data_IF_052506794115
#
_entry.id   IF_052506794115
#
_cell.length_a   1.000
_cell.length_b   1.000
_cell.length_c   1.000
_cell.angle_alpha   90.00
_cell.angle_beta   90.00
_cell.angle_gamma   90.00
#
_symmetry.space_group_name_H-M   'P 1'
#
loop_
_entity.id
_entity.type
_entity.pdbx_description
1 polymer ?
#
# COMPACT_ATOMS: atom_id res chain seq x y z
N UNK A 1 8.92 9.90 -17.23
CA UNK A 1 8.39 11.40 -17.16
C UNK A 1 6.77 11.18 -17.48
N UNK A 2 6.19 11.99 -17.15
CA UNK A 2 4.72 11.40 -17.70
C UNK A 2 4.62 13.62 -18.42
N UNK A 3 3.67 13.52 -19.53
CA UNK A 3 3.47 14.61 -19.95
C UNK A 3 2.86 15.83 -18.97
N UNK A 4 3.12 16.81 -18.85
CA UNK A 4 3.01 17.76 -18.41
C UNK A 4 1.25 18.52 -18.61
N UNK A 5 0.64 18.44 -20.22
CA UNK A 5 -0.36 18.46 -20.66
C UNK A 5 -0.97 17.59 -22.12
N UNK A 6 -1.72 16.53 -21.36
CA UNK A 6 -1.94 15.51 -22.05
C UNK A 6 -3.05 16.01 -23.14
N UNK A 7 -3.38 16.73 -23.27
CA UNK A 7 -4.35 17.38 -24.50
C UNK A 7 -3.12 17.30 -25.70
N UNK A 8 -2.33 18.29 -25.30
CA UNK A 8 -1.04 18.61 -26.30
C UNK A 8 -0.32 17.11 -26.99
N UNK A 9 0.10 16.13 -25.41
CA UNK A 9 0.55 14.83 -26.20
C UNK A 9 -0.19 13.86 -26.53
N UNK A 10 -1.69 14.09 -26.83
CA UNK A 10 -2.23 13.51 -27.38
C UNK A 10 -2.53 13.96 -28.97
N UNK A 11 -2.44 15.04 -28.94
CA UNK A 11 -2.56 15.34 -30.75
C UNK A 11 -1.21 15.19 -31.27
N UNK A 12 0.04 15.48 -30.64
CA UNK A 12 0.94 15.60 -31.61
C UNK A 12 1.78 13.96 -31.23
N UNK A 13 1.24 13.00 -30.57
CA UNK A 13 1.97 11.83 -30.60
C UNK A 13 1.10 10.91 -30.53
N UNK A 14 -0.86 11.00 -30.49
CA UNK A 14 -1.59 10.06 -30.51
C UNK A 14 -2.30 9.40 -29.27
N UNK A 15 -1.25 9.48 -28.01
CA UNK A 15 -1.38 8.91 -26.85
C UNK A 15 -1.09 9.75 -25.82
N UNK A 16 -1.08 9.09 -25.00
CA UNK A 16 -0.72 10.02 -23.66
C UNK A 16 -0.57 8.11 -22.45
N UNK A 17 1.20 8.73 -22.09
CA UNK A 17 1.30 7.55 -21.30
C UNK A 17 2.76 8.33 -20.26
N UNK A 18 2.70 7.20 -19.43
CA UNK A 18 4.74 7.54 -18.74
C UNK A 18 5.57 7.29 -20.33
N UNK A 19 6.80 8.10 -20.17
CA UNK A 19 7.62 7.78 -21.45
C UNK A 19 8.72 8.05 -20.72
N UNK A 20 9.57 6.93 -20.62
CA UNK A 20 11.17 6.93 -20.29
C UNK A 20 12.19 8.07 -20.90
N UNK A 21 13.02 9.16 -20.01
CA UNK A 21 13.56 9.88 -20.86
C UNK A 21 15.39 9.62 -20.35
N UNK A 22 15.84 9.73 -21.02
CA UNK A 22 17.38 9.01 -20.65
C UNK A 22 18.18 9.97 -20.43
N UNK A 23 19.43 9.87 -19.79
CA UNK A 23 20.39 10.90 -19.41
C UNK A 23 19.90 11.95 -18.40
N UNK A 24 18.74 11.72 -17.63
CA UNK A 24 18.50 12.85 -16.91
C UNK A 24 19.81 13.02 -16.12
N UNK A 25 19.83 14.69 -15.84
CA UNK A 25 21.44 15.40 -15.29
C UNK A 25 20.39 16.37 -14.07
N UNK A 26 21.05 16.09 -12.79
CA UNK A 26 20.44 16.67 -12.08
C UNK A 26 18.69 16.88 -11.51
N UNK A 27 17.85 15.76 -12.44
CA UNK A 27 16.43 15.65 -11.83
C UNK A 27 16.37 15.16 -10.88
N UNK A 28 15.13 16.10 -10.01
CA UNK A 28 14.83 15.53 -8.61
C UNK A 28 13.44 15.08 -8.96
N UNK A 29 12.80 14.38 -8.47
CA UNK A 29 11.37 13.72 -8.33
C UNK A 29 10.51 15.14 -8.35
N UNK A 30 9.07 15.18 -8.91
CA UNK A 30 8.06 15.90 -9.55
C UNK A 30 8.58 17.47 -10.03
N UNK A 31 9.80 16.92 -10.68
CA UNK A 31 10.66 18.58 -10.87
C UNK A 31 10.17 18.09 -12.74
N UNK A 32 9.56 19.37 -13.29
CA UNK A 32 9.46 19.36 -14.69
C UNK A 32 10.55 19.70 -15.33
N UNK A 33 10.60 18.88 -16.76
CA UNK A 33 12.34 18.50 -18.13
C UNK A 33 11.47 18.92 -19.00
N UNK A 34 12.30 19.67 -19.95
CA UNK A 34 12.34 19.82 -21.31
C UNK A 34 13.03 18.49 -21.54
N UNK A 35 12.50 17.48 -22.49
CA UNK A 35 12.84 16.09 -23.25
C UNK A 35 12.75 16.84 -24.96
N UNK A 36 13.78 16.50 -25.19
CA UNK A 36 13.84 15.90 -26.79
C UNK A 36 13.34 14.70 -27.17
N UNK A 37 13.25 14.20 -28.92
CA UNK A 37 12.85 12.68 -29.02
C UNK A 37 12.46 13.18 -30.38
N UNK A 38 12.80 11.71 -31.42
CA UNK A 38 12.60 11.40 -32.05
C UNK A 38 11.49 10.91 -32.28
N UNK A 39 10.87 10.46 -32.02
CA UNK A 39 9.07 9.54 -31.73
C UNK A 39 9.72 7.99 -31.45
N UNK A 40 11.20 7.74 -30.80
CA UNK A 40 11.16 6.85 -30.37
C UNK A 40 11.97 6.82 -29.28
N UNK A 41 12.71 7.40 -28.73
CA UNK A 41 13.27 7.60 -27.78
C UNK A 41 13.01 9.31 -27.13
N UNK A 42 13.18 9.31 -26.19
CA UNK A 42 13.37 11.08 -25.63
C UNK A 42 14.63 11.35 -24.74
N UNK A 43 15.53 12.05 -24.72
CA UNK A 43 16.50 13.00 -23.58
C UNK A 43 16.16 13.85 -23.58
N UNK A 44 16.91 13.90 -22.05
CA UNK A 44 16.87 15.27 -21.25
C UNK A 44 17.77 16.19 -22.02
N UNK A 45 17.08 17.42 -21.93
CA UNK A 45 17.54 18.62 -22.74
C UNK A 45 17.60 19.45 -21.50
N UNK A 46 16.73 19.70 -20.38
CA UNK A 46 17.25 20.74 -19.63
C UNK A 46 15.73 20.43 -18.25
N UNK A 47 16.01 20.99 -17.08
CA UNK A 47 15.42 21.46 -16.15
C UNK A 47 13.78 22.86 -16.53
N UNK A 48 12.95 23.09 -17.03
CA UNK A 48 11.94 23.51 -17.01
C UNK A 48 11.56 24.99 -15.69
N UNK A 49 12.72 25.60 -16.11
CA UNK A 49 12.70 26.78 -14.83
C UNK A 49 11.28 27.38 -14.51
N UNK A 50 10.37 27.39 -15.46
CA UNK A 50 9.11 27.68 -15.60
C UNK A 50 7.81 27.32 -14.74
N UNK A 51 8.44 26.01 -14.45
CA UNK A 51 7.83 24.92 -13.17
C UNK A 51 7.45 25.41 -11.89
N UNK A 52 6.74 25.60 -11.42
CA UNK A 52 6.01 26.26 -9.90
C UNK A 52 7.65 25.14 -8.97
N UNK A 53 8.25 25.58 -8.29
CA UNK A 53 9.25 24.80 -7.79
C UNK A 53 8.77 24.20 -6.12
N UNK A 54 8.01 25.13 -5.96
CA UNK A 54 7.36 25.02 -4.45
C UNK A 54 6.61 24.18 -4.58
N UNK A 55 5.68 23.66 -5.70
CA UNK A 55 4.90 22.49 -6.06
C UNK A 55 5.80 21.34 -6.08
N UNK A 56 6.71 20.94 -6.27
CA UNK A 56 7.10 20.36 -6.40
C UNK A 56 8.12 19.54 -4.79
N UNK A 57 8.45 20.72 -4.10
CA UNK A 57 8.55 20.68 -3.15
C UNK A 57 7.60 20.01 -1.95
N UNK A 58 6.75 20.39 -1.87
CA UNK A 58 5.64 20.17 -1.55
C UNK A 58 5.05 18.34 -1.72
N UNK A 59 5.13 18.13 -3.27
CA UNK A 59 5.36 16.64 -3.47
C UNK A 59 5.89 15.98 -2.85
N UNK A 60 7.06 16.53 -2.84
CA UNK A 60 8.43 15.38 -2.31
C UNK A 60 7.90 15.25 -1.12
N UNK A 61 7.70 16.14 -0.24
CA UNK A 61 6.83 16.19 1.05
C UNK A 61 5.81 15.53 1.83
N UNK A 62 4.53 15.35 1.04
CA UNK A 62 3.37 14.56 1.27
C UNK A 62 4.05 12.75 0.69
N UNK A 63 5.14 12.95 -0.26
CA UNK A 63 5.77 11.47 -0.26
C UNK A 63 6.21 11.17 0.73
N UNK A 64 6.88 11.60 1.09
CA UNK A 64 7.74 11.63 2.57
C UNK A 64 7.03 10.93 3.84
N UNK A 65 5.53 11.49 4.06
CA UNK A 65 4.65 11.45 4.97
C UNK A 65 3.98 10.37 4.48
N UNK A 66 4.18 9.56 3.36
CA UNK A 66 3.32 8.51 3.19
C UNK A 66 1.64 8.75 2.46
N UNK A 67 1.62 10.01 1.86
CA UNK A 67 0.00 10.28 2.25
C UNK A 67 0.13 9.44 0.70
N UNK A 68 -1.48 8.46 0.86
CA UNK A 68 -2.36 8.49 -0.14
C UNK A 68 -2.57 9.38 -1.67
N UNK A 69 -2.29 8.84 -2.62
CA UNK A 69 -3.17 9.61 -3.72
C UNK A 69 -4.06 10.77 -3.63
N UNK A 70 -5.25 9.42 -3.19
CA UNK A 70 -6.80 10.03 -2.88
C UNK A 70 -6.70 11.27 -1.73
N UNK A 71 -5.83 11.23 -1.07
CA UNK A 71 -5.44 11.86 -0.28
C UNK A 71 -4.54 12.95 -0.04
N UNK A 72 -3.83 13.24 -1.38
CA UNK A 72 -3.17 14.61 -1.53
C UNK A 72 -4.42 15.53 -1.94
N UNK A 73 -3.87 16.64 -0.66
CA UNK A 73 -4.57 17.92 -1.22
C UNK A 73 -3.40 19.08 -1.02
N UNK A 74 -2.88 19.40 -1.98
CA UNK A 74 -1.63 20.65 -2.26
C UNK A 74 -2.68 21.76 -3.39
N UNK A 75 -2.26 22.48 -2.91
CA UNK A 75 -2.75 24.11 -3.91
C UNK A 75 -2.17 24.03 -5.03
N UNK A 76 -2.90 24.29 -6.24
CA UNK A 76 -2.40 23.86 -7.62
C UNK A 76 -1.88 22.71 -7.99
N UNK A 77 -2.28 21.91 -8.08
CA UNK A 77 -1.93 20.33 -8.08
C UNK A 77 -3.12 20.46 -9.11
N UNK A 78 -1.99 19.62 -10.33
CA UNK A 78 -3.28 19.26 -11.73
C UNK A 78 -3.75 18.03 -11.76
N UNK A 79 -4.45 17.25 -12.53
CA UNK A 79 -4.66 16.07 -12.61
C UNK A 79 -3.70 15.30 -13.49
N UNK A 80 -2.49 15.88 -13.96
CA UNK A 80 -1.38 15.06 -14.58
C UNK A 80 -0.22 15.51 -13.50
N UNK A 81 -0.08 16.01 -12.39
CA UNK A 81 0.84 15.72 -11.30
C UNK A 81 0.16 14.67 -9.79
N UNK A 82 -1.03 14.61 -10.00
CA UNK A 82 -1.93 13.63 -9.36
C UNK A 82 -1.23 11.92 -10.12
N UNK A 83 -1.37 11.83 -11.37
CA UNK A 83 -0.79 11.08 -12.03
C UNK A 83 0.59 10.82 -11.70
N UNK A 84 1.55 11.38 -11.60
CA UNK A 84 2.63 11.31 -11.26
C UNK A 84 3.40 11.08 -10.24
N UNK A 85 2.55 11.92 -9.19
CA UNK A 85 2.51 11.42 -7.35
C UNK A 85 2.16 10.02 -7.26
N UNK A 86 0.83 9.31 -8.03
CA UNK A 86 0.30 7.92 -8.29
C UNK A 86 1.91 6.96 -8.47
N UNK A 87 1.91 7.36 -9.81
CA UNK A 87 3.05 6.43 -10.47
C UNK A 87 4.26 6.32 -9.32
N UNK A 88 4.70 7.42 -8.79
CA UNK A 88 5.76 7.21 -7.58
C UNK A 88 5.80 6.44 -6.89
N UNK A 89 4.34 7.14 -6.15
CA UNK A 89 4.02 6.15 -4.64
C UNK A 89 4.16 4.46 -5.42
N UNK A 90 3.57 3.77 -6.56
CA UNK A 90 3.86 2.49 -6.86
C UNK A 90 5.06 2.22 -6.73
N UNK A 91 6.06 2.86 -6.75
CA UNK A 91 7.19 2.39 -7.13
C UNK A 91 8.02 2.49 -5.83
N UNK A 92 7.64 3.65 -4.91
CA UNK A 92 8.26 3.53 -3.89
C UNK A 92 8.03 2.34 -2.76
N UNK A 93 9.04 2.04 -1.88
CA UNK A 93 8.99 0.59 -1.13
C UNK A 93 7.71 0.59 0.18
N UNK A 94 8.16 1.98 1.11
CA UNK A 94 7.18 2.22 1.87
C UNK A 94 5.55 2.73 1.54
N UNK A 95 5.30 2.88 0.68
CA UNK A 95 3.80 3.06 -0.25
C UNK A 95 3.55 1.62 -0.47
N UNK A 96 4.55 0.50 -0.67
CA UNK A 96 4.13 -0.72 -1.38
C UNK A 96 3.96 -1.53 0.21
N UNK A 97 4.68 -1.37 1.41
CA UNK A 97 4.73 -1.78 2.48
C UNK A 97 3.39 -1.28 3.39
N UNK A 98 2.69 0.10 3.09
CA UNK A 98 1.80 0.43 3.60
C UNK A 98 0.58 -0.15 2.99
N UNK A 99 0.66 -0.36 1.55
CA UNK A 99 -0.62 -1.18 1.29
C UNK A 99 -0.41 -2.88 1.42
N UNK A 100 0.59 -3.21 1.77
CA UNK A 100 0.71 -4.46 1.82
C UNK A 100 0.43 -4.61 3.52
N UNK A 101 0.18 -4.03 4.48
CA UNK A 101 0.17 -3.68 5.51
C UNK A 101 -1.54 -3.57 5.64
N UNK A 102 -2.11 -2.46 5.07
CA UNK A 102 -3.65 -2.45 4.74
C UNK A 102 -4.44 -3.65 4.32
N UNK A 103 -3.75 -4.39 3.47
CA UNK A 103 -4.67 -5.43 2.82
C UNK A 103 -4.39 -6.77 3.91
N UNK A 104 -3.25 -6.72 4.42
CA UNK A 104 -3.28 -8.07 5.71
C UNK A 104 -3.76 -7.62 6.39
N UNK A 105 -4.13 -6.39 7.07
CA UNK A 105 -4.90 -6.02 8.23
C UNK A 105 -6.62 -6.16 7.30
N UNK A 106 -7.24 -6.12 6.27
CA UNK A 106 -8.23 -6.58 6.17
C UNK A 106 -8.77 -7.70 5.57
N UNK A 107 -7.43 -9.08 5.44
CA UNK A 107 -7.65 -10.53 5.58
C UNK A 107 -7.83 -10.81 6.27
N UNK A 108 -7.02 -10.77 8.03
CA UNK A 108 -7.27 -10.65 8.95
C UNK A 108 -8.36 -10.02 9.64
N UNK A 109 -8.63 -8.93 9.57
CA UNK A 109 -10.18 -9.03 10.00
C UNK A 109 -11.58 -9.23 9.26
N UNK A 110 -11.46 -10.10 8.27
CA UNK A 110 -12.95 -10.68 7.71
C UNK A 110 -12.44 -11.82 8.22
N UNK A 111 -11.37 -12.53 8.02
CA UNK A 111 -11.52 -14.09 8.67
C UNK A 111 -11.64 -14.49 10.09
N UNK A 112 -11.38 -13.29 11.12
CA UNK A 112 -12.02 -13.02 12.19
C UNK A 112 -13.55 -12.94 12.65
N UNK A 113 -14.34 -12.01 11.77
CA UNK A 113 -15.32 -11.45 11.74
C UNK A 113 -16.14 -12.35 11.59
N UNK A 114 -15.73 -13.37 10.28
CA UNK A 114 -16.60 -14.75 9.32
C UNK A 114 -16.53 -15.83 10.57
N UNK A 115 -15.73 -15.74 11.63
CA UNK A 115 -15.46 -16.34 13.04
C UNK A 115 -16.31 -16.14 14.27
N UNK A 116 -16.58 -14.65 14.06
CA UNK A 116 -17.05 -14.05 14.90
C UNK A 116 -16.13 -13.32 15.59
N UNK A 117 -15.39 -13.21 15.43
CA UNK A 117 -13.66 -12.23 16.67
C UNK A 117 -13.92 -11.39 15.82
N UNK A 118 -13.05 -10.27 16.83
CA UNK A 118 -12.99 -9.20 16.18
C UNK A 118 -10.84 -8.78 15.94
N UNK A 119 -10.85 -8.54 15.15
CA UNK A 119 -9.04 -7.91 15.23
C UNK A 119 -8.92 -6.92 16.28
N UNK A 120 -7.78 -6.95 16.64
CA UNK A 120 -7.61 -5.50 17.56
C UNK A 120 -5.90 -5.19 17.15
N UNK A 121 -5.01 -6.12 17.07
CA UNK A 121 -3.75 -5.96 16.34
C UNK A 121 -3.04 -7.16 15.59
N UNK A 122 -2.15 -6.54 15.22
CA UNK A 122 -1.11 -7.76 14.36
C UNK A 122 0.11 -7.29 14.15
N UNK A 123 0.87 -8.08 13.93
CA UNK A 123 2.26 -7.87 14.03
C UNK A 123 2.99 -8.87 13.04
N UNK A 124 3.77 -8.51 12.04
CA UNK A 124 4.40 -9.17 11.18
C UNK A 124 5.63 -9.91 11.72
N UNK A 125 5.86 -11.33 11.74
CA UNK A 125 7.11 -12.05 12.31
C UNK A 125 8.09 -12.85 10.72
N UNK A 126 7.28 -12.02 9.91
CA UNK A 126 8.33 -12.78 8.58
C UNK A 126 7.40 -14.17 7.68
N UNK A 127 7.49 -15.31 8.12
CA UNK A 127 6.66 -15.96 7.63
C UNK A 127 4.87 -16.34 7.98
N UNK A 128 4.85 -15.95 9.34
CA UNK A 128 3.48 -15.94 10.25
C UNK A 128 3.32 -14.33 10.61
N UNK A 129 1.87 -14.18 11.31
CA UNK A 129 1.63 -12.79 11.97
C UNK A 129 1.36 -13.54 13.53
N UNK A 130 1.59 -12.64 14.48
CA UNK A 130 0.72 -12.20 15.64
C UNK A 130 -0.03 -11.62 15.80
N UNK A 131 -1.30 -12.48 15.86
CA UNK A 131 -2.50 -11.51 15.90
C UNK A 131 -3.28 -11.43 17.17
N UNK A 132 -3.19 -10.46 17.65
CA UNK A 132 -4.35 -10.32 18.81
C UNK A 132 -5.62 -9.70 18.45
N UNK A 133 -7.18 -10.88 19.27
CA UNK A 133 -8.20 -10.15 18.99
C UNK A 133 -9.23 -11.06 20.08
N UNK A 134 -10.45 -10.74 19.87
CA UNK A 134 -11.33 -11.10 20.77
C UNK A 134 -12.67 -12.17 20.42
N UNK A 135 -13.18 -12.52 21.24
CA UNK A 135 -14.54 -13.10 20.78
C UNK A 135 -15.87 -12.17 21.12
N UNK A 136 -16.86 -12.94 20.46
CA UNK A 136 -18.11 -12.24 20.76
C UNK A 136 -18.58 -11.61 21.98
N UNK A 137 -17.83 -12.17 23.33
CA UNK A 137 -18.21 -12.14 24.62
C UNK A 137 -16.69 -11.32 25.15
N UNK A 138 -15.98 -11.05 24.38
CA UNK A 138 -15.16 -10.06 25.16
C UNK A 138 -13.56 -10.00 25.21
N UNK A 139 -13.65 -11.72 25.14
CA UNK A 139 -12.39 -12.21 25.82
C UNK A 139 -11.26 -12.11 24.21
N UNK A 140 -9.86 -11.62 24.76
CA UNK A 140 -9.05 -11.20 24.46
C UNK A 140 -7.72 -12.33 24.48
N UNK A 141 -7.06 -12.54 23.05
CA UNK A 141 -6.68 -13.77 22.57
C UNK A 141 -5.26 -13.20 21.81
N UNK A 142 -4.38 -14.24 22.06
CA UNK A 142 -3.24 -13.96 20.96
C UNK A 142 -2.94 -14.72 20.31
N UNK A 143 -2.76 -15.10 19.13
CA UNK A 143 -2.47 -15.96 17.54
C UNK A 143 -1.28 -16.07 16.77
N UNK A 144 -0.36 -16.88 16.63
CA UNK A 144 0.56 -17.03 15.58
C UNK A 144 -0.47 -17.91 14.35
N UNK A 145 -0.66 -16.62 13.34
CA UNK A 145 -1.20 -17.48 12.05
C UNK A 145 -0.26 -17.46 10.92
N UNK A 146 -0.50 -18.60 10.23
CA UNK A 146 0.23 -18.33 8.35
C UNK A 146 -0.02 -17.43 7.57
N UNK A 147 0.91 -16.84 6.93
CA UNK A 147 0.58 -16.02 6.01
C UNK A 147 0.31 -16.74 5.09
N UNK A 148 0.30 -18.00 4.39
CA UNK A 148 0.32 -18.52 3.49
C UNK A 148 -1.60 -18.86 3.31
N UNK A 149 -2.16 -18.86 4.21
CA UNK A 149 -3.18 -20.07 4.43
C UNK A 149 -4.66 -19.37 5.43
N UNK A 150 -4.08 -18.83 6.85
CA UNK A 150 -4.79 -18.32 7.55
C UNK A 150 -4.43 -19.58 8.51
N UNK A 151 -3.98 -20.37 8.45
CA UNK A 151 -3.50 -21.91 9.28
C UNK A 151 -3.38 -21.17 10.48
N UNK A 152 -3.45 -21.78 11.97
CA UNK A 152 -3.82 -20.77 12.93
C UNK A 152 -2.26 -22.19 13.26
N UNK A 153 -0.98 -21.84 14.00
CA UNK A 153 0.37 -22.43 14.01
C UNK A 153 0.41 -22.61 15.40
N UNK A 154 -0.18 -21.25 16.25
CA UNK A 154 -0.42 -21.64 18.05
C UNK A 154 -1.33 -20.79 18.25
N UNK A 155 -2.04 -21.04 19.10
CA UNK A 155 -3.09 -20.60 19.18
C UNK A 155 -3.16 -19.51 20.73
N UNK A 156 -2.24 -19.60 21.15
CA UNK A 156 -1.37 -19.01 22.46
C UNK A 156 -2.53 -19.65 23.92
N UNK A 157 -3.26 -20.39 23.73
CA UNK A 157 -4.05 -21.37 24.38
C UNK A 157 -3.81 -22.99 24.18
N UNK A 158 -3.55 -23.68 25.32
CA UNK A 158 -2.95 -24.88 24.24
C UNK A 158 -4.31 -25.86 24.19
N UNK A 159 -4.79 -26.09 23.05
CA UNK A 159 -5.50 -26.94 22.36
C UNK A 159 -4.94 -27.56 22.09
N UNK A 160 -4.56 -28.59 23.46
CA UNK A 160 -3.69 -29.68 23.49
C UNK A 160 -3.01 -30.44 22.33
N UNK A 161 -2.33 -29.59 21.44
CA UNK A 161 -1.20 -29.47 20.59
C UNK A 161 -1.59 -30.23 19.32
N UNK A 162 -3.37 -29.72 18.95
CA UNK A 162 -4.31 -30.01 17.64
C UNK A 162 -3.79 -28.34 16.79
N UNK A 163 -3.41 -27.43 17.24
CA UNK A 163 -3.23 -26.11 16.66
C UNK A 163 -3.45 -25.83 15.40
N UNK A 164 -3.06 -27.03 14.54
CA UNK A 164 -2.85 -27.01 13.00
C UNK A 164 -3.92 -27.58 12.49
N UNK A 165 -5.04 -28.19 12.55
CA UNK A 165 -5.81 -28.69 12.56
C UNK A 165 -7.12 -27.81 11.97
N UNK A 166 -6.42 -26.23 12.66
CA UNK A 166 -7.96 -24.88 12.39
C UNK A 166 -7.47 -23.86 12.07
N UNK A 167 -8.22 -23.35 10.99
CA UNK A 167 -7.90 -22.04 10.40
C UNK A 167 -8.36 -20.64 11.31
N UNK A 168 -7.85 -19.71 11.04
CA UNK A 168 -8.15 -19.03 12.11
C UNK A 168 -9.79 -18.39 12.11
N UNK A 169 -10.58 -18.75 11.34
CA UNK A 169 -12.10 -18.40 11.16
C UNK A 169 -12.79 -19.74 12.07
N UNK A 170 -12.36 -20.60 11.96
CA UNK A 170 -12.67 -22.15 12.88
C UNK A 170 -12.00 -21.78 14.02
N UNK A 171 -10.92 -21.51 14.35
CA UNK A 171 -10.56 -20.65 15.66
C UNK A 171 -11.45 -20.46 16.68
N UNK A 172 -12.24 -19.25 16.26
CA UNK A 172 -13.22 -18.58 17.07
C UNK A 172 -13.97 -19.48 17.75
N UNK A 173 -14.65 -20.68 16.98
CA UNK A 173 -16.08 -20.99 17.35
C UNK A 173 -15.30 -21.99 18.40
N UNK A 174 -14.15 -22.46 18.22
CA UNK A 174 -13.28 -23.56 18.97
C UNK A 174 -13.27 -23.18 21.02
N UNK A 175 -13.28 -22.11 20.83
CA UNK A 175 -12.86 -21.19 21.86
C UNK A 175 -14.22 -21.13 22.82
N UNK A 176 -15.00 -20.18 21.82
CA UNK A 176 -16.68 -20.34 22.73
C UNK A 176 -16.83 -21.53 22.91
N UNK A 177 -16.90 -22.58 22.16
CA UNK A 177 -17.56 -23.68 22.66
C UNK A 177 -17.11 -24.16 23.73
N UNK A 178 -15.82 -23.91 23.84
CA UNK A 178 -14.98 -24.35 25.40
C UNK A 178 -15.30 -23.98 26.50
N UNK A 179 -15.20 -22.58 26.61
CA UNK A 179 -16.31 -21.55 28.07
C UNK A 179 -17.46 -22.27 28.21
N UNK A 180 -18.50 -22.47 27.41
CA UNK A 180 -19.91 -22.48 27.54
C UNK A 180 -19.63 -24.57 28.42
N UNK A 181 -18.62 -24.80 28.16
CA UNK A 181 -18.56 -26.47 29.30
C UNK A 181 -17.86 -26.18 30.54
N UNK A 182 -17.20 -24.95 31.00
CA UNK A 182 -17.28 -24.81 32.68
C UNK A 182 -17.90 -24.13 33.21
#
# INVERSE_FOLDING_TARGET
GYPVNESDARQRFGTVKPIPVHLVEGGVAFEQVVARGDGKAWWFQQLDRKGDPLLAEQLREQLKQITPPEELDVKGLTPEMRIVYDLVTQQTKDFKAKALHQRDHRRLEQALEMGGGALQQFHDRGEFWQVRWSTADGKHHISAISKQDLTVISSGICLSGRDRDFDLQSLVGVIEARDNWD
#
